data_IF_139074529790
#
_entry.id   IF_139074529790
#
_cell.length_a   1.000
_cell.length_b   1.000
_cell.length_c   1.000
_cell.angle_alpha   90.00
_cell.angle_beta   90.00
_cell.angle_gamma   90.00
#
_symmetry.space_group_name_H-M   'P 1'
#
loop_
_entity.id
_entity.type
_entity.pdbx_description
1 polymer ?
#
# COMPACT_ATOMS: atom_id res chain seq x y z
N UNK A 1 21.11 0.75 6.36
CA UNK A 1 19.92 0.02 6.57
C UNK A 1 18.96 1.24 6.82
N UNK A 2 17.96 1.12 6.07
CA UNK A 2 16.96 1.98 5.65
C UNK A 2 16.05 1.10 7.28
N UNK A 3 15.14 2.21 7.54
CA UNK A 3 13.63 1.69 8.65
C UNK A 3 12.33 1.77 8.13
N UNK A 4 11.76 0.43 7.98
CA UNK A 4 10.28 0.77 7.37
C UNK A 4 9.25 0.26 8.77
N UNK A 5 8.46 0.95 8.71
CA UNK A 5 7.34 0.64 9.52
C UNK A 5 5.89 0.25 8.71
N UNK A 6 5.44 -0.59 8.52
CA UNK A 6 3.59 -1.37 8.52
C UNK A 6 3.18 -1.42 9.42
N UNK A 7 2.17 -0.36 9.33
CA UNK A 7 1.09 -0.26 10.18
C UNK A 7 -0.59 -0.86 9.89
N UNK A 8 -0.91 -1.54 10.71
CA UNK A 8 -2.38 -2.14 9.56
C UNK A 8 -3.12 -2.53 11.05
N UNK A 9 -4.43 -2.37 10.73
CA UNK A 9 -5.68 -2.93 11.65
C UNK A 9 -6.68 -3.35 11.29
N UNK A 10 -6.73 -4.03 9.74
CA UNK A 10 -7.66 -5.22 9.26
C UNK A 10 -7.37 -6.03 9.01
N UNK A 11 -7.47 -5.80 7.19
CA UNK A 11 -7.07 -7.05 6.17
C UNK A 11 -5.38 -7.13 6.24
N UNK A 12 -4.76 -8.08 5.37
CA UNK A 12 -3.29 -8.34 4.79
C UNK A 12 -3.13 -8.24 3.79
N UNK A 13 -3.95 -7.71 2.96
CA UNK A 13 -3.80 -8.35 1.29
C UNK A 13 -2.67 -7.61 0.59
N UNK A 14 -2.12 -6.41 1.34
CA UNK A 14 -0.50 -5.92 0.45
C UNK A 14 0.55 -6.09 1.74
N UNK A 15 0.19 -6.86 2.45
CA UNK A 15 0.98 -7.24 3.76
C UNK A 15 2.17 -8.28 3.25
N UNK A 16 1.99 -9.27 2.50
CA UNK A 16 3.20 -10.53 1.78
C UNK A 16 3.67 -9.72 0.97
N UNK A 17 3.07 -9.31 -0.53
CA UNK A 17 3.41 -8.78 -1.63
C UNK A 17 4.67 -7.49 -0.87
N UNK A 18 4.60 -6.70 -0.12
CA UNK A 18 5.64 -5.88 0.61
C UNK A 18 6.94 -6.92 1.10
N UNK A 19 6.61 -7.46 2.26
CA UNK A 19 7.95 -8.47 2.41
C UNK A 19 8.61 -8.94 1.89
N UNK A 20 7.86 -9.86 0.91
CA UNK A 20 8.05 -10.74 -0.38
C UNK A 20 9.42 -9.69 -0.93
N UNK A 21 8.70 -8.58 -2.14
CA UNK A 21 9.41 -7.60 -2.31
C UNK A 21 10.66 -6.96 -1.47
N UNK A 22 10.79 -7.10 -0.41
CA UNK A 22 11.80 -6.16 0.22
C UNK A 22 12.94 -7.51 0.95
N UNK A 23 12.76 -8.64 0.74
CA UNK A 23 13.24 -9.96 1.05
C UNK A 23 14.65 -9.90 -0.06
N UNK A 24 16.06 -9.99 1.32
CA UNK A 24 17.22 -9.66 1.04
C UNK A 24 17.54 -8.64 0.52
N UNK A 25 16.78 -7.52 0.77
CA UNK A 25 17.03 -6.76 0.87
C UNK A 25 17.67 -5.92 2.05
N UNK A 26 18.53 -4.63 2.16
CA UNK A 26 18.90 -3.71 3.41
C UNK A 26 18.36 -2.92 3.98
N UNK A 27 17.17 -3.60 4.56
CA UNK A 27 16.08 -2.57 5.02
C UNK A 27 15.45 -3.69 6.25
N UNK A 28 15.33 -2.67 7.15
CA UNK A 28 14.54 -2.95 8.89
C UNK A 28 13.11 -2.73 8.42
N UNK A 29 12.69 -4.34 8.54
CA UNK A 29 11.17 -3.76 8.56
C UNK A 29 10.30 -4.23 9.88
N UNK A 30 9.59 -3.36 10.50
CA UNK A 30 8.47 -3.73 11.36
C UNK A 30 7.42 -3.65 11.31
N UNK A 31 6.35 -4.80 11.67
CA UNK A 31 4.82 -4.48 11.42
C UNK A 31 4.40 -4.02 12.94
N UNK A 32 2.87 -3.64 12.55
CA UNK A 32 2.23 -2.63 13.77
C UNK A 32 0.86 -2.48 13.40
N UNK A 33 0.56 -3.46 14.82
CA UNK A 33 -1.01 -3.45 14.22
C UNK A 33 -1.50 -2.78 16.20
N UNK A 34 -2.67 -2.25 15.88
CA UNK A 34 -3.69 -1.79 17.11
C UNK A 34 -4.65 -2.60 17.40
N UNK A 35 -5.20 -3.85 16.99
CA UNK A 35 -5.83 -5.22 16.94
C UNK A 35 -5.21 -5.96 17.00
N UNK A 36 -4.95 -6.54 18.16
CA UNK A 36 -4.07 -8.29 18.26
C UNK A 36 -5.03 -9.16 17.57
N UNK A 37 -6.50 -9.57 17.35
CA UNK A 37 -7.40 -10.28 16.86
C UNK A 37 -7.52 -9.79 15.54
N UNK A 38 -6.71 -8.46 14.16
CA UNK A 38 -6.70 -8.43 12.99
C UNK A 38 -6.15 -9.81 12.23
N UNK A 39 -6.81 -9.60 11.44
CA UNK A 39 -6.24 -10.51 10.04
C UNK A 39 -4.36 -10.34 9.83
N UNK A 40 -4.66 -8.52 9.70
CA UNK A 40 -3.32 -8.40 9.47
C UNK A 40 -2.30 -8.40 10.79
N UNK A 41 -2.46 -8.53 11.81
CA UNK A 41 -1.83 -8.73 13.26
C UNK A 41 -1.13 -10.71 13.24
N UNK A 42 -2.40 -11.06 13.20
CA UNK A 42 -2.03 -12.81 12.76
C UNK A 42 -0.96 -12.84 11.83
N UNK A 43 -1.02 -12.66 10.57
CA UNK A 43 -0.38 -12.92 9.43
C UNK A 43 0.89 -12.26 9.70
N UNK A 44 1.24 -10.73 10.26
CA UNK A 44 2.67 -10.26 10.58
C UNK A 44 3.04 -11.00 11.22
N UNK A 45 2.54 -11.80 12.71
CA UNK A 45 3.52 -12.68 13.52
C UNK A 45 3.68 -13.98 12.97
N UNK A 46 3.36 -14.44 11.65
CA UNK A 46 3.87 -15.78 10.92
C UNK A 46 4.88 -15.41 10.19
N UNK A 47 5.13 -13.96 9.54
CA UNK A 47 5.62 -14.12 8.04
C UNK A 47 6.81 -12.46 8.40
N UNK A 48 6.55 -11.81 9.85
CA UNK A 48 7.62 -10.91 9.82
C UNK A 48 8.00 -11.01 11.27
N UNK A 49 9.68 -10.73 11.73
CA UNK A 49 10.35 -11.12 12.41
C UNK A 49 9.98 -9.96 13.21
N UNK A 50 9.58 -8.71 13.41
CA UNK A 50 9.33 -7.89 14.19
C UNK A 50 8.13 -7.36 14.15
N UNK A 51 7.04 -8.03 14.64
CA UNK A 51 5.79 -7.60 14.92
C UNK A 51 5.20 -7.47 16.41
N UNK A 52 4.90 -6.14 16.58
CA UNK A 52 4.63 -5.85 17.67
C UNK A 52 2.86 -5.23 17.67
N UNK A 53 2.03 -5.43 18.84
CA UNK A 53 0.74 -4.79 19.25
C UNK A 53 1.02 -2.93 19.22
N UNK A 54 0.55 -2.53 18.73
CA UNK A 54 1.05 -1.06 18.91
C UNK A 54 -0.31 -0.12 19.18
N UNK A 55 -1.12 0.21 20.34
CA UNK A 55 -2.11 0.87 20.79
C UNK A 55 -2.39 1.69 20.18
N UNK A 56 -3.58 1.88 19.46
CA UNK A 56 -3.54 3.89 18.89
C UNK A 56 -2.74 4.84 19.35
N UNK A 57 -3.50 5.07 20.55
CA UNK A 57 -3.06 5.92 21.68
C UNK A 57 -1.34 6.45 22.30
N UNK A 58 -0.48 5.47 21.79
CA UNK A 58 0.93 4.87 22.11
C UNK A 58 1.36 5.35 20.45
N UNK A 59 0.70 5.91 19.60
CA UNK A 59 1.57 6.22 18.12
C UNK A 59 1.94 6.92 18.55
N UNK A 60 2.19 8.34 19.19
CA UNK A 60 2.44 9.48 19.05
C UNK A 60 3.97 9.24 19.58
N UNK A 61 3.98 8.33 20.73
CA UNK A 61 5.08 7.91 22.04
C UNK A 61 6.07 7.12 21.01
N UNK A 62 5.70 6.38 20.53
CA UNK A 62 6.55 4.83 19.54
C UNK A 62 6.98 5.52 18.33
N UNK A 63 6.67 6.52 17.81
CA UNK A 63 6.93 7.04 16.79
C UNK A 63 8.27 8.01 16.71
N UNK A 64 7.93 9.07 17.54
CA UNK A 64 9.06 10.45 17.82
C UNK A 64 10.30 9.22 18.81
N UNK A 65 10.50 8.12 19.46
CA UNK A 65 11.26 7.03 19.92
C UNK A 65 12.11 6.62 19.27
N UNK A 66 11.24 6.07 17.62
CA UNK A 66 11.82 5.23 17.16
C UNK A 66 11.93 6.08 15.16
N UNK A 67 13.35 5.88 14.78
CA UNK A 67 13.71 6.60 13.76
C UNK A 67 13.03 5.90 12.51
N UNK A 68 11.94 6.33 12.29
CA UNK A 68 11.40 4.89 10.57
C UNK A 68 12.28 6.04 9.65
N UNK A 69 12.36 5.20 8.36
CA UNK A 69 12.67 6.55 7.15
C UNK A 69 11.23 6.41 6.70
N UNK A 70 10.20 5.72 6.67
CA UNK A 70 8.73 5.49 6.18
C UNK A 70 8.12 4.84 7.15
N UNK A 71 6.97 4.85 7.17
CA UNK A 71 5.43 4.75 7.48
C UNK A 71 4.52 4.18 6.35
N UNK A 72 4.19 3.17 6.29
CA UNK A 72 2.81 2.36 5.00
C UNK A 72 2.07 2.17 5.98
N UNK A 73 1.10 2.57 5.53
CA UNK A 73 -0.38 2.13 6.25
C UNK A 73 -1.07 0.86 5.31
N UNK A 74 -1.37 0.76 5.98
CA UNK A 74 -2.17 -1.21 5.13
C UNK A 74 -3.35 -1.37 5.76
N UNK A 75 -4.39 -0.89 5.27
CA UNK A 75 -6.23 -0.93 6.03
C UNK A 75 -6.10 -0.50 7.31
N UNK A 76 -4.93 0.53 7.79
CA UNK A 76 -5.23 1.23 9.22
C UNK A 76 -6.30 2.15 9.24
N UNK A 77 -7.45 1.95 10.03
CA UNK A 77 -8.44 1.85 10.29
C UNK A 77 -8.64 3.35 11.26
N UNK A 78 -7.57 3.79 12.03
CA UNK A 78 -7.64 4.61 12.98
C UNK A 78 -6.84 6.27 12.56
N UNK A 79 -7.62 7.08 12.73
CA UNK A 79 -7.04 8.23 12.44
C UNK A 79 -5.05 8.83 12.97
N UNK A 80 -4.68 9.09 11.94
CA UNK A 80 -3.17 9.25 12.60
C UNK A 80 -3.17 10.43 12.62
N UNK A 81 -2.93 10.73 14.26
CA UNK A 81 -2.95 12.30 14.89
C UNK A 81 -1.88 13.31 14.54
N UNK A 82 -2.02 14.55 13.91
CA UNK A 82 -0.98 15.24 13.63
C UNK A 82 0.22 15.30 14.38
N UNK A 83 0.60 15.38 15.26
CA UNK A 83 1.56 15.20 16.63
C UNK A 83 2.53 14.25 16.19
N UNK A 84 1.70 12.86 15.32
CA UNK A 84 2.26 11.74 15.04
C UNK A 84 3.08 11.67 13.20
N UNK A 85 2.20 12.81 12.98
CA UNK A 85 2.71 12.81 11.69
C UNK A 85 3.96 13.54 11.29
N UNK A 86 3.79 14.58 12.13
CA UNK A 86 5.35 14.92 12.07
C UNK A 86 6.42 14.52 12.75
N UNK A 87 6.59 13.31 13.12
CA UNK A 87 7.43 12.65 13.83
C UNK A 87 8.27 11.68 12.35
N UNK A 88 7.63 11.61 11.43
CA UNK A 88 8.17 10.61 10.43
C UNK A 88 7.05 10.90 9.36
N UNK A 89 7.48 10.35 7.79
CA UNK A 89 6.97 9.96 6.65
C UNK A 89 5.67 8.89 6.77
N UNK A 90 4.58 9.30 6.08
CA UNK A 90 3.37 8.57 6.13
C UNK A 90 2.75 8.38 5.15
N UNK A 91 2.89 7.01 4.07
CA UNK A 91 2.01 7.03 2.80
C UNK A 91 0.72 5.98 3.33
N UNK A 92 -0.37 6.06 2.36
CA UNK A 92 -0.81 4.51 2.70
C UNK A 92 -1.56 5.02 1.13
N UNK A 93 -2.09 3.36 1.07
CA UNK A 93 -2.63 3.20 -0.26
C UNK A 93 -4.64 3.18 -0.26
N UNK A 94 -5.06 3.24 -1.52
CA UNK A 94 -6.38 3.77 -1.48
C UNK A 94 -7.20 2.88 -2.85
N UNK A 95 -8.24 2.28 -2.29
CA UNK A 95 -8.80 1.57 -3.56
C UNK A 95 -9.66 2.26 -4.58
N UNK A 96 -9.51 3.89 -4.67
CA UNK A 96 -9.92 4.49 -5.57
C UNK A 96 -8.73 5.07 -6.67
N UNK A 97 -9.29 6.10 -7.53
CA UNK A 97 -8.47 7.07 -7.93
C UNK A 97 -8.71 8.44 -7.29
N UNK A 98 -8.20 8.75 -6.68
CA UNK A 98 -8.28 10.31 -5.98
C UNK A 98 -8.33 11.07 -6.53
N UNK A 99 -9.02 12.52 -6.14
CA UNK A 99 -10.00 12.27 -5.30
C UNK A 99 -11.76 11.88 -5.14
N UNK A 100 -11.63 11.01 -6.06
CA UNK A 100 -13.04 9.86 -6.10
C UNK A 100 -12.83 9.39 -5.04
N UNK A 101 -14.07 8.82 -4.54
CA UNK A 101 -14.48 8.10 -3.19
C UNK A 101 -13.63 7.73 -2.12
N UNK A 102 -13.10 9.05 -1.68
CA UNK A 102 -12.44 9.62 -0.65
C UNK A 102 -13.75 8.83 1.27
N UNK A 103 -12.40 8.34 1.60
CA UNK A 103 -13.10 7.42 3.12
C UNK A 103 -13.44 5.78 3.03
N UNK A 104 -13.97 5.26 3.60
CA UNK A 104 -14.27 3.86 4.08
C UNK A 104 -15.02 3.20 2.44
N UNK A 105 -14.81 2.22 2.32
CA UNK A 105 -15.83 0.94 1.59
C UNK A 105 -15.27 2.12 0.21
N UNK A 106 -14.46 2.59 -0.72
CA UNK A 106 -14.12 3.28 -2.17
C UNK A 106 -14.30 1.96 -2.54
N UNK A 107 -13.51 1.23 -2.85
CA UNK A 107 -13.89 -0.10 -4.17
C UNK A 107 -15.76 -0.17 -4.08
N UNK A 108 -16.03 -0.45 -3.17
CA UNK A 108 -17.76 -0.83 -3.43
C UNK A 108 -18.22 0.29 -3.78
N UNK A 109 -18.15 1.78 -3.33
CA UNK A 109 -18.89 2.95 -3.51
C UNK A 109 -18.38 3.05 -5.16
N UNK A 110 -16.69 2.70 -5.63
CA UNK A 110 -16.93 3.00 -7.12
C UNK A 110 -17.28 2.05 -8.01
N UNK A 111 -17.60 0.92 -7.79
CA UNK A 111 -18.57 -0.35 -8.12
C UNK A 111 -20.03 -0.24 -8.20
N UNK A 112 -20.23 0.18 -7.33
CA UNK A 112 -21.98 0.62 -7.30
C UNK A 112 -22.19 2.00 -8.14
N UNK A 113 -21.26 2.71 -7.94
CA UNK A 113 -21.50 4.10 -8.38
C UNK A 113 -21.89 4.51 -10.36
N UNK A 114 -21.05 2.94 -11.00
CA UNK A 114 -21.61 2.82 -12.18
C UNK A 114 -20.06 3.75 -13.09
N UNK A 115 -19.15 4.27 -12.59
CA UNK A 115 -17.97 4.62 -12.99
C UNK A 115 -17.51 3.71 -13.94
N UNK A 116 -16.76 3.87 -15.48
CA UNK A 116 -16.54 2.87 -16.25
C UNK A 116 -14.61 2.93 -16.09
N UNK A 117 -14.05 3.80 -14.86
CA UNK A 117 -13.34 3.30 -14.81
C UNK A 117 -12.76 3.97 -13.35
N UNK A 118 -11.65 3.23 -12.50
CA UNK A 118 -11.41 3.26 -10.96
C UNK A 118 -10.28 2.73 -10.53
N UNK A 119 -9.48 2.45 -10.07
CA UNK A 119 -7.69 2.23 -9.72
C UNK A 119 -7.56 2.18 -8.24
N UNK A 120 -5.88 2.18 -8.15
CA UNK A 120 -5.17 2.55 -6.86
C UNK A 120 -4.38 3.75 -6.75
N UNK A 121 -4.99 4.28 -5.63
CA UNK A 121 -3.90 5.46 -5.54
C UNK A 121 -3.17 5.05 -4.17
N UNK A 122 -1.90 5.76 -4.43
CA UNK A 122 -0.58 6.18 -3.29
C UNK A 122 -0.09 6.91 -3.45
N UNK A 123 -0.73 7.71 -1.84
CA UNK A 123 -0.57 9.00 -1.35
C UNK A 123 -0.03 9.11 -0.27
N UNK A 124 0.76 10.61 -0.11
CA UNK A 124 1.06 11.07 1.61
C UNK A 124 -0.02 10.77 2.10
N UNK A 125 0.07 10.78 3.69
CA UNK A 125 -0.98 11.07 4.58
C UNK A 125 -0.65 12.84 5.19
N UNK A 126 -1.95 12.91 5.65
CA UNK A 126 -1.91 13.92 6.05
C UNK A 126 -3.52 14.83 7.39
N UNK A 127 -3.33 15.54 7.54
CA UNK A 127 -4.64 15.13 8.55
C UNK A 127 -5.90 14.96 8.16
N UNK A 128 -6.39 15.40 6.68
CA UNK A 128 -7.40 14.97 5.98
C UNK A 128 -7.69 13.80 5.63
N UNK A 129 -8.57 12.70 5.92
CA UNK A 129 -8.76 11.44 4.89
C UNK A 129 -8.62 11.59 3.71
N UNK A 130 -7.71 10.95 3.43
CA UNK A 130 -7.11 10.54 2.05
C UNK A 130 -7.53 11.89 0.78
N UNK A 131 -6.77 12.83 1.72
CA UNK A 131 -6.70 14.52 0.94
C UNK A 131 -5.03 14.36 0.37
N UNK A 132 -4.29 14.17 0.85
CA UNK A 132 -2.43 14.24 0.91
C UNK A 132 -2.18 14.14 -0.60
N UNK A 133 -1.26 14.36 -0.47
CA UNK A 133 -0.59 14.76 -2.31
C UNK A 133 -0.33 13.14 -2.78
N UNK A 134 -0.87 13.06 -3.98
CA UNK A 134 -1.03 11.96 -4.47
C UNK A 134 0.50 11.86 -5.15
N UNK A 135 1.14 10.47 -4.88
CA UNK A 135 2.71 9.94 -5.11
C UNK A 135 2.48 8.94 -6.43
N UNK A 136 1.59 8.31 -6.23
CA UNK A 136 0.90 7.30 -7.69
C UNK A 136 -0.33 6.56 -7.91
N UNK A 137 -0.69 6.41 -9.16
CA UNK A 137 -2.17 6.05 -9.37
C UNK A 137 -1.77 5.23 -10.38
N UNK A 138 -2.91 4.18 -10.39
CA UNK A 138 -3.08 3.11 -11.63
C UNK A 138 -4.37 2.88 -11.78
N UNK A 139 -4.87 3.01 -12.58
CA UNK A 139 -6.59 2.76 -13.08
C UNK A 139 -7.32 1.23 -13.77
N UNK A 140 -7.87 1.13 -13.34
CA UNK A 140 -8.89 -0.05 -13.55
C UNK A 140 -9.70 0.01 -14.48
N UNK A 141 -9.81 -0.42 -15.33
CA UNK A 141 -11.08 -0.51 -16.27
C UNK A 141 -12.21 -1.51 -15.28
N UNK A 142 -13.79 -0.75 -15.59
CA UNK A 142 -14.69 -1.56 -14.90
C UNK A 142 -15.75 -1.72 -16.32
N UNK A 143 -15.50 -2.87 -16.90
CA UNK A 143 -16.21 -3.42 -17.71
C UNK A 143 -17.87 -3.85 -17.33
N UNK A 144 -18.83 -3.67 -18.47
CA UNK A 144 -20.51 -3.28 -18.65
C UNK A 144 -20.99 -4.76 -17.58
N UNK A 145 -19.92 -5.89 -17.85
CA UNK A 145 -20.40 -7.75 -17.29
C UNK A 145 -19.74 -7.83 -16.11
N UNK A 146 -18.44 -7.27 -15.69
CA UNK A 146 -17.52 -7.42 -14.63
C UNK A 146 -18.35 -7.92 -13.36
N UNK A 147 -18.20 -8.54 -12.58
CA UNK A 147 -18.77 -8.97 -11.37
C UNK A 147 -17.97 -8.36 -10.00
N UNK A 148 -18.44 -8.08 -8.83
CA UNK A 148 -17.83 -6.89 -8.05
C UNK A 148 -16.23 -7.86 -7.57
N UNK A 149 -16.77 -9.37 -7.14
CA UNK A 149 -15.68 -10.02 -6.45
C UNK A 149 -14.42 -9.72 -7.67
N UNK A 150 -14.60 -9.61 -8.88
CA UNK A 150 -13.69 -9.85 -10.06
C UNK A 150 -13.05 -8.24 -9.98
N UNK A 151 -13.40 -7.28 -9.86
CA UNK A 151 -13.15 -6.04 -9.68
C UNK A 151 -12.47 -6.06 -8.79
N UNK A 152 -12.87 -6.35 -7.26
CA UNK A 152 -12.25 -6.05 -6.18
C UNK A 152 -10.73 -6.99 -6.12
N UNK A 153 -11.25 -8.23 -6.81
CA UNK A 153 -9.66 -8.99 -6.77
C UNK A 153 -8.71 -7.79 -8.04
N UNK A 154 -9.26 -7.50 -8.98
CA UNK A 154 -8.26 -6.61 -9.61
C UNK A 154 -7.82 -5.49 -8.94
N UNK A 155 -8.19 -4.83 -8.01
CA UNK A 155 -8.18 -3.40 -7.14
C UNK A 155 -6.77 -4.48 -6.12
N UNK A 156 -7.10 -5.83 -5.55
CA UNK A 156 -5.97 -6.14 -4.27
C UNK A 156 -5.05 -6.30 -5.21
N UNK A 157 -4.57 -7.11 -6.66
CA UNK A 157 -3.62 -7.17 -7.53
C UNK A 157 -2.71 -6.57 -7.71
N UNK A 158 -2.97 -4.86 -7.62
CA UNK A 158 -3.16 -3.14 -8.10
C UNK A 158 -2.40 -3.49 -7.25
N UNK A 159 -2.81 -2.69 -5.46
CA UNK A 159 -1.77 -2.76 -4.35
C UNK A 159 -0.83 -3.45 -3.81
N UNK A 160 -0.87 -4.84 -4.11
CA UNK A 160 -0.05 -5.86 -4.22
C UNK A 160 1.19 -5.52 -4.67
N UNK A 161 1.07 -4.95 -6.06
CA UNK A 161 2.05 -4.73 -7.09
C UNK A 161 2.99 -3.16 -7.06
N UNK A 162 1.46 -2.10 -6.63
CA UNK A 162 2.27 -1.10 -7.04
C UNK A 162 2.61 -0.36 -5.33
N UNK A 163 2.10 -0.82 -4.25
CA UNK A 163 2.52 -0.13 -2.90
C UNK A 163 4.41 -0.73 -2.90
N UNK A 164 4.65 -2.15 -2.81
CA UNK A 164 6.43 -2.21 -2.64
C UNK A 164 6.89 -1.66 -3.61
N UNK A 165 6.50 -0.86 -5.13
CA UNK A 165 7.55 -0.51 -5.48
C UNK A 165 7.51 1.22 -5.11
N UNK A 166 6.58 1.33 -5.01
CA UNK A 166 6.52 3.06 -4.19
C UNK A 166 7.05 3.22 -3.19
N UNK A 167 7.20 2.41 -2.50
CA UNK A 167 7.83 2.08 -1.03
C UNK A 167 9.61 2.06 -1.33
N UNK A 168 9.45 0.98 -2.41
CA UNK A 168 10.90 1.31 -2.38
C UNK A 168 11.72 2.52 -2.99
N UNK A 169 10.92 2.93 -4.22
CA UNK A 169 11.31 4.29 -4.55
C UNK A 169 11.78 5.67 -3.42
N UNK A 170 10.63 5.69 -2.68
CA UNK A 170 10.20 6.55 -1.38
C UNK A 170 11.70 6.04 -0.93
N UNK A 171 12.06 5.25 0.03
CA UNK A 171 12.87 4.64 0.64
C UNK A 171 14.54 4.85 0.12
N UNK A 172 14.44 5.12 -1.87
CA UNK A 172 16.06 5.69 -2.29
C UNK A 172 15.55 6.98 -2.82
N UNK A 173 15.04 7.72 -1.72
CA UNK A 173 14.78 9.35 -2.69
C UNK A 173 14.29 9.49 -3.99
N UNK A 174 13.71 8.23 -5.08
CA UNK A 174 13.74 8.22 -5.93
C UNK A 174 12.07 8.50 -6.39
N UNK A 175 11.60 9.04 -7.53
CA UNK A 175 10.40 9.69 -7.95
C UNK A 175 9.85 8.61 -8.47
N UNK A 176 8.65 8.03 -8.46
CA UNK A 176 7.86 6.92 -8.92
C UNK A 176 7.77 7.31 -10.15
N UNK A 177 8.05 6.53 -11.39
CA UNK A 177 7.43 6.37 -12.70
C UNK A 177 7.27 5.49 -13.12
N UNK A 178 5.88 5.58 -14.10
CA UNK A 178 4.89 4.46 -14.47
C UNK A 178 5.90 3.49 -15.30
N UNK A 179 6.38 3.27 -15.70
CA UNK A 179 7.97 2.89 -16.33
C UNK A 179 8.07 2.08 -15.29
N UNK A 180 7.99 2.18 -14.25
CA UNK A 180 8.55 1.09 -13.01
C UNK A 180 8.20 0.15 -13.10
N UNK A 181 6.91 0.06 -13.07
CA UNK A 181 5.43 -0.82 -13.06
C UNK A 181 5.63 -2.01 -14.31
N UNK A 182 6.28 -1.45 -15.50
CA UNK A 182 5.86 -1.99 -17.10
C UNK A 182 7.45 -2.80 -16.66
N UNK A 183 7.99 -2.26 -16.44
CA UNK A 183 9.53 -3.35 -16.50
C UNK A 183 9.31 -4.53 -15.35
N UNK A 184 8.97 -4.09 -13.93
CA UNK A 184 8.65 -5.19 -12.96
C UNK A 184 7.45 -6.41 -13.57
N UNK A 185 6.14 -6.20 -14.62
CA UNK A 185 5.55 -6.83 -15.11
C UNK A 185 6.14 -7.68 -16.23
N UNK A 186 7.26 -7.56 -16.52
CA UNK A 186 8.01 -8.37 -17.65
C UNK A 186 8.61 -9.34 -17.48
N UNK A 187 9.28 -9.41 -16.04
CA UNK A 187 10.22 -10.35 -15.59
C UNK A 187 9.92 -11.79 -15.89
N UNK A 188 8.30 -11.88 -16.08
CA UNK A 188 7.81 -13.80 -15.95
C UNK A 188 7.41 -13.51 -17.47
N UNK A 189 8.08 -13.20 -18.13
CA UNK A 189 7.68 -14.01 -19.68
C UNK A 189 9.50 -13.81 -20.38
N UNK A 190 9.63 -15.37 -20.47
CA UNK A 190 10.57 -15.49 -21.05
C UNK A 190 10.29 -15.87 -22.34
N UNK A 191 10.13 -15.11 -23.24
CA UNK A 191 9.93 -15.09 -24.93
C UNK A 191 11.48 -15.90 -25.12
N UNK A 192 11.14 -17.07 -25.32
CA UNK A 192 12.16 -17.82 -26.52
C UNK A 192 11.78 -17.29 -27.76
N UNK A 193 12.01 -17.41 -28.40
CA UNK A 193 12.39 -16.80 -29.82
C UNK A 193 11.29 -16.27 -30.67
N UNK A 194 11.29 -15.10 -31.08
CA UNK A 194 10.92 -14.00 -32.20
C UNK A 194 11.66 -13.57 -33.03
N UNK A 195 12.46 -14.51 -33.93
CA UNK A 195 13.09 -14.35 -35.10
C UNK A 195 12.03 -13.28 -36.01
N UNK A 196 12.73 -12.75 -36.67
CA UNK A 196 12.30 -11.53 -37.65
C UNK A 196 10.80 -11.30 -37.83
N UNK A 197 10.63 -9.37 -37.73
CA UNK A 197 9.56 -9.41 -38.90
C UNK A 197 10.32 -7.73 -39.24
N UNK A 198 10.43 -8.01 -40.52
CA UNK A 198 11.21 -6.91 -41.75
C UNK A 198 9.74 -5.50 -41.85
#
# INVERSE_FOLDING_TARGET
MKKLAILGSAKSCVLEAILKYFEGKDIEITCLSDDEHSEFYQKAKEICKNTKLLPHEMNFEYFSSHDFDLVALCDYRQYVQSETLDCCKFISIHGSLLPSFKGPDAINRAFTSGVKVSGVTVHWVNEDVDSGTIIAQYPVLIENLMHFDEYEENIYKLEELLYPIVIDKILKDEVFDFQDLLNHGNCSRSCGNCGGCH
#
